data_IF_625322396910
#
_entry.id   IF_625322396910
#
_cell.length_a   1.000
_cell.length_b   1.000
_cell.length_c   1.000
_cell.angle_alpha   90.00
_cell.angle_beta   90.00
_cell.angle_gamma   90.00
#
_symmetry.space_group_name_H-M   'P 1'
#
loop_
_entity.id
_entity.type
_entity.pdbx_description
1 polymer ?
#
# COMPACT_ATOMS: atom_id res chain seq x y z
N UNK A 1 9.69 -61.40 2.27
CA UNK A 1 10.58 -60.08 2.08
C UNK A 1 9.27 -59.07 2.25
N UNK A 2 8.84 -58.45 3.07
CA UNK A 2 7.37 -57.82 3.52
C UNK A 2 7.89 -56.47 4.31
N UNK A 3 8.04 -55.11 3.53
CA UNK A 3 8.47 -53.69 3.81
C UNK A 3 7.09 -53.30 4.23
N UNK A 4 7.11 -52.65 5.62
CA UNK A 4 6.12 -52.00 6.57
C UNK A 4 5.93 -50.68 5.72
N UNK A 5 5.15 -50.02 4.91
CA UNK A 5 5.03 -48.52 4.99
C UNK A 5 4.59 -47.64 6.56
N UNK A 6 5.56 -46.93 6.96
CA UNK A 6 5.04 -46.56 7.79
C UNK A 6 4.51 -44.48 7.70
N UNK A 7 3.26 -44.59 8.00
CA UNK A 7 2.93 -42.78 7.31
C UNK A 7 3.37 -42.44 8.05
N UNK A 8 4.02 -40.97 7.74
CA UNK A 8 4.62 -39.94 8.42
C UNK A 8 3.12 -38.94 8.50
N UNK A 9 2.08 -38.61 9.21
CA UNK A 9 1.27 -37.39 9.61
C UNK A 9 2.12 -36.64 9.06
N UNK A 10 2.06 -35.03 8.29
CA UNK A 10 2.78 -33.90 8.61
C UNK A 10 2.03 -33.16 9.84
N UNK A 11 2.95 -32.17 10.82
CA UNK A 11 2.75 -31.82 11.53
C UNK A 11 1.93 -30.77 11.33
N UNK A 12 1.22 -30.57 12.61
CA UNK A 12 -0.34 -29.58 12.74
C UNK A 12 0.44 -28.28 12.58
N UNK A 13 -0.93 -27.76 11.81
CA UNK A 13 -0.88 -25.93 11.78
C UNK A 13 -1.67 -25.80 12.95
N UNK A 14 -0.43 -25.31 13.68
CA UNK A 14 -1.13 -24.18 14.82
C UNK A 14 -1.88 -22.78 14.07
N UNK A 15 -3.39 -22.71 14.11
CA UNK A 15 -4.21 -21.71 14.35
C UNK A 15 -3.83 -20.76 15.33
N UNK A 16 -3.05 -19.90 15.34
CA UNK A 16 -3.07 -18.62 16.53
C UNK A 16 -4.43 -18.39 15.86
N UNK A 17 -5.39 -18.69 16.46
CA UNK A 17 -7.01 -17.67 16.68
C UNK A 17 -6.25 -16.57 17.43
N UNK A 18 -5.68 -15.16 17.01
CA UNK A 18 -6.03 -13.71 17.51
C UNK A 18 -7.32 -13.23 17.64
N UNK A 19 -7.66 -13.16 19.07
CA UNK A 19 -8.65 -12.57 19.32
C UNK A 19 -9.13 -11.01 19.02
N UNK A 20 -9.85 -11.26 17.99
CA UNK A 20 -10.64 -9.44 17.18
C UNK A 20 -11.24 -9.21 18.39
N UNK A 21 -10.96 -7.70 18.61
CA UNK A 21 -12.27 -7.00 19.59
C UNK A 21 -12.98 -6.57 18.97
N UNK A 22 -14.07 -6.37 19.27
CA UNK A 22 -15.48 -5.76 18.76
C UNK A 22 -14.87 -4.51 17.56
N UNK A 23 -14.65 -3.84 17.90
CA UNK A 23 -13.41 -2.49 17.56
C UNK A 23 -13.20 -2.71 16.48
N UNK A 24 -12.20 -3.54 16.56
CA UNK A 24 -11.39 -4.28 15.21
C UNK A 24 -11.84 -4.83 14.00
N UNK A 25 -13.55 -5.62 14.47
CA UNK A 25 -14.43 -5.86 13.62
C UNK A 25 -14.97 -5.21 13.10
N UNK A 26 -15.68 -4.07 13.37
CA UNK A 26 -16.27 -2.49 13.45
C UNK A 26 -15.15 -2.30 11.86
N UNK A 27 -13.78 -2.15 12.35
CA UNK A 27 -13.29 -1.54 11.38
C UNK A 27 -12.97 -1.50 10.09
N UNK A 28 -12.94 -3.30 10.67
CA UNK A 28 -12.75 -3.66 9.24
C UNK A 28 -13.92 -3.86 8.21
N UNK A 29 -15.12 -3.53 8.40
CA UNK A 29 -16.44 -3.93 7.80
C UNK A 29 -16.62 -2.20 7.50
N UNK A 30 -16.14 -1.17 8.36
CA UNK A 30 -16.01 0.43 7.76
C UNK A 30 -15.35 -0.31 6.68
N UNK A 31 -13.87 -0.27 6.60
CA UNK A 31 -12.51 -0.49 5.45
C UNK A 31 -13.25 -1.31 4.41
N UNK A 32 -13.86 -2.70 4.50
CA UNK A 32 -15.01 -3.14 3.36
C UNK A 32 -15.45 -2.31 2.51
N UNK A 33 -16.43 -1.40 3.25
CA UNK A 33 -17.78 -0.48 2.87
C UNK A 33 -16.72 0.77 1.99
N UNK A 34 -15.97 1.05 2.74
CA UNK A 34 -15.41 2.16 1.99
C UNK A 34 -14.31 1.80 0.92
N UNK A 35 -14.18 0.61 0.89
CA UNK A 35 -13.24 0.33 -0.83
C UNK A 35 -14.04 0.37 -1.53
N UNK A 36 -15.32 -0.83 -1.05
CA UNK A 36 -16.75 -0.49 -2.26
C UNK A 36 -16.72 0.25 -2.88
N UNK A 37 -17.39 1.29 -1.77
CA UNK A 37 -18.04 2.43 -1.92
C UNK A 37 -16.84 3.58 -3.34
N UNK A 38 -15.44 3.13 -3.20
CA UNK A 38 -14.41 4.02 -4.00
C UNK A 38 -14.83 3.18 -5.26
N UNK A 39 -14.80 2.00 -5.26
CA UNK A 39 -14.48 1.06 -6.56
C UNK A 39 -15.93 1.54 -7.74
N UNK A 40 -17.46 1.16 -6.48
CA UNK A 40 -18.57 1.45 -7.23
C UNK A 40 -18.78 2.96 -7.95
N UNK A 41 -18.34 3.84 -7.43
CA UNK A 41 -17.87 5.03 -7.55
C UNK A 41 -17.61 5.25 -9.42
N UNK A 42 -16.72 4.43 -9.63
CA UNK A 42 -16.27 4.71 -10.94
C UNK A 42 -17.28 3.84 -12.19
N UNK A 43 -18.18 2.65 -11.48
CA UNK A 43 -18.60 1.97 -12.34
C UNK A 43 -20.03 2.95 -12.48
N UNK A 44 -20.73 3.70 -11.50
CA UNK A 44 -21.55 4.59 -10.95
C UNK A 44 -21.58 5.73 -12.09
N UNK A 45 -20.18 6.01 -12.42
CA UNK A 45 -19.79 7.35 -12.72
C UNK A 45 -20.07 8.71 -12.28
N UNK A 46 -20.12 8.40 -10.66
CA UNK A 46 -20.37 9.11 -9.69
C UNK A 46 -18.84 9.69 -9.03
N UNK A 47 -18.46 10.61 -9.40
CA UNK A 47 -17.26 11.30 -8.84
C UNK A 47 -17.57 11.76 -7.36
N UNK A 48 -18.63 12.27 -7.23
CA UNK A 48 -18.48 12.55 -5.70
C UNK A 48 -18.31 11.76 -5.02
N UNK A 49 -19.25 10.23 -5.47
CA UNK A 49 -19.22 9.31 -4.33
C UNK A 49 -17.59 8.48 -4.70
N UNK A 50 -16.59 8.77 -5.84
CA UNK A 50 -15.03 8.59 -5.52
C UNK A 50 -14.66 9.11 -4.82
N UNK A 51 -14.44 10.76 -4.48
CA UNK A 51 -13.94 11.74 -3.77
C UNK A 51 -14.43 11.43 -2.78
N UNK A 52 -15.87 11.11 -2.00
CA UNK A 52 -16.03 10.66 -0.51
C UNK A 52 -15.57 10.18 0.16
N UNK A 53 -14.91 9.26 -0.43
CA UNK A 53 -13.94 7.57 -0.04
C UNK A 53 -12.60 7.91 0.47
N UNK A 54 -11.82 9.50 -0.36
CA UNK A 54 -10.30 9.84 -0.56
C UNK A 54 -9.88 11.05 0.29
N UNK A 55 -8.77 10.39 0.95
CA UNK A 55 -8.39 12.28 1.52
C UNK A 55 -7.83 13.14 0.46
N UNK A 56 -8.16 14.51 0.61
CA UNK A 56 -7.74 15.55 -0.44
C UNK A 56 -6.19 15.75 -0.47
N UNK A 57 -5.06 15.06 0.43
CA UNK A 57 -3.90 14.42 0.76
C UNK A 57 -3.17 13.47 -0.18
N UNK A 58 -4.67 12.27 -1.10
CA UNK A 58 -4.68 11.25 -1.56
C UNK A 58 -3.34 11.30 -2.59
N UNK A 59 -2.32 10.34 -2.32
CA UNK A 59 -1.42 10.15 -3.47
C UNK A 59 -1.73 8.87 -4.15
N UNK A 60 -1.77 8.51 -5.28
CA UNK A 60 -2.49 7.40 -5.86
C UNK A 60 -1.20 7.00 -7.22
N UNK A 61 -0.41 6.33 -7.44
CA UNK A 61 0.66 5.99 -8.28
C UNK A 61 0.76 4.91 -8.92
N UNK A 62 0.54 5.22 -10.41
CA UNK A 62 0.73 3.71 -10.77
C UNK A 62 2.21 3.81 -11.83
N UNK A 63 2.15 2.56 -12.78
CA UNK A 63 3.08 3.00 -13.51
C UNK A 63 2.47 2.49 -15.08
N UNK A 64 3.42 3.35 -15.62
CA UNK A 64 2.93 3.72 -17.08
C UNK A 64 4.01 3.34 -18.24
N UNK A 65 4.10 2.11 -18.68
CA UNK A 65 4.99 1.28 -19.38
C UNK A 65 5.58 2.05 -21.16
N UNK A 66 4.30 2.86 -21.19
CA UNK A 66 4.81 3.38 -22.76
C UNK A 66 4.08 5.18 -22.63
N UNK A 67 4.92 5.96 -21.10
CA UNK A 67 4.47 7.23 -21.17
C UNK A 67 4.51 7.82 -22.87
N UNK A 68 3.36 8.44 -23.17
CA UNK A 68 3.38 9.02 -24.08
C UNK A 68 3.93 8.37 -25.98
N UNK A 69 3.94 7.02 -25.64
CA UNK A 69 4.44 6.42 -26.68
C UNK A 69 5.80 6.77 -27.08
N UNK A 70 6.76 6.79 -26.09
CA UNK A 70 7.96 6.93 -26.19
C UNK A 70 9.08 5.39 -25.70
N UNK A 71 8.14 4.76 -25.48
CA UNK A 71 8.62 3.44 -24.93
C UNK A 71 9.68 3.39 -23.40
N UNK A 72 9.30 4.58 -22.42
CA UNK A 72 9.75 4.63 -21.39
C UNK A 72 8.89 4.48 -20.12
N UNK A 73 9.33 3.90 -19.46
CA UNK A 73 8.42 3.63 -18.20
C UNK A 73 8.30 5.00 -17.20
N UNK A 74 7.45 5.07 -16.79
CA UNK A 74 7.24 6.70 -15.50
C UNK A 74 5.91 6.15 -14.64
N UNK A 75 6.21 6.99 -13.56
CA UNK A 75 5.49 6.60 -12.88
C UNK A 75 4.09 7.88 -12.60
N UNK A 76 2.72 7.36 -12.98
CA UNK A 76 1.73 8.02 -13.14
C UNK A 76 0.95 8.84 -11.49
N UNK A 77 0.71 9.79 -11.60
CA UNK A 77 0.20 10.43 -10.63
C UNK A 77 -1.90 10.35 -10.66
N UNK A 78 -2.41 9.91 -9.77
CA UNK A 78 -3.92 10.18 -9.78
C UNK A 78 -3.74 11.21 -8.50
N UNK A 79 -3.93 12.84 -8.39
CA UNK A 79 -4.73 13.34 -7.76
C UNK A 79 -6.34 13.18 -7.64
N UNK A 80 -6.77 13.55 -6.64
CA UNK A 80 -8.20 13.60 -6.28
C UNK A 80 -8.71 14.54 -7.19
N UNK A 81 -8.52 15.65 -7.66
CA UNK A 81 -8.78 16.31 -9.20
C UNK A 81 -8.50 15.74 -9.99
N UNK A 82 -7.70 14.00 -10.64
CA UNK A 82 -7.34 13.38 -11.79
C UNK A 82 -8.29 12.48 -11.48
N UNK A 83 -9.01 11.94 -10.29
CA UNK A 83 -9.97 10.95 -10.16
C UNK A 83 -10.96 11.27 -10.08
N UNK A 84 -11.67 13.30 -9.92
CA UNK A 84 -12.56 13.73 -10.43
C UNK A 84 -13.07 13.43 -11.87
N UNK A 85 -11.90 13.29 -12.56
CA UNK A 85 -12.35 13.27 -13.98
C UNK A 85 -12.68 11.68 -14.17
N UNK A 86 -12.11 11.34 -14.18
CA UNK A 86 -12.13 9.64 -14.40
C UNK A 86 -13.06 9.14 -13.53
N UNK A 87 -13.41 9.71 -12.31
CA UNK A 87 -15.22 8.76 -11.65
C UNK A 87 -16.07 9.62 -12.85
N UNK A 88 -16.09 10.72 -13.53
CA UNK A 88 -16.67 10.75 -14.75
C UNK A 88 -16.86 9.77 -15.98
N UNK A 89 -15.66 9.74 -16.40
CA UNK A 89 -15.34 8.90 -17.42
C UNK A 89 -15.07 7.77 -17.93
N UNK A 90 -14.18 7.21 -16.51
CA UNK A 90 -13.29 5.51 -16.80
C UNK A 90 -14.52 5.01 -17.47
N UNK A 91 -15.54 4.77 -17.01
CA UNK A 91 -16.72 3.95 -17.26
C UNK A 91 -17.65 4.31 -18.45
N UNK A 92 -17.29 5.21 -19.38
CA UNK A 92 -18.11 5.99 -20.35
C UNK A 92 -18.73 4.83 -21.48
N UNK A 93 -17.67 3.68 -22.06
CA UNK A 93 -18.17 3.25 -22.90
C UNK A 93 -18.66 1.63 -22.06
N UNK A 94 -19.13 1.46 -20.94
CA UNK A 94 -19.53 -0.10 -19.79
C UNK A 94 -18.59 -0.69 -19.83
N UNK A 95 -17.61 -0.45 -19.69
CA UNK A 95 -16.27 -1.68 -19.44
C UNK A 95 -16.33 -2.66 -18.45
N UNK A 96 -16.57 -1.36 -17.44
CA UNK A 96 -17.29 -1.90 -16.42
C UNK A 96 -18.57 -2.77 -15.64
N UNK A 97 -18.40 -3.70 -15.97
CA UNK A 97 -19.72 -5.16 -15.84
C UNK A 97 -20.01 -4.81 -14.36
N UNK A 98 -21.43 -4.03 -14.12
CA UNK A 98 -21.66 -4.49 -12.46
C UNK A 98 -21.68 -5.53 -11.99
N UNK A 99 -21.49 -7.54 -12.49
CA UNK A 99 -21.44 -8.36 -11.59
C UNK A 99 -20.13 -8.56 -11.01
N UNK A 100 -18.85 -8.03 -10.76
CA UNK A 100 -18.16 -8.39 -10.11
C UNK A 100 -18.53 -7.29 -8.76
N UNK A 101 -18.78 -7.32 -7.86
CA UNK A 101 -18.22 -6.91 -6.27
C UNK A 101 -16.74 -6.56 -6.35
N UNK A 102 -16.36 -5.42 -6.50
CA UNK A 102 -15.28 -5.26 -6.17
C UNK A 102 -14.43 -5.96 -4.78
N UNK A 103 -13.57 -6.79 -4.31
CA UNK A 103 -13.08 -7.80 -3.80
C UNK A 103 -12.55 -7.10 -2.90
N UNK A 104 -12.29 -6.66 -1.53
CA UNK A 104 -11.69 -5.79 -0.37
C UNK A 104 -11.36 -6.85 0.42
N UNK A 105 -9.65 -7.03 0.85
CA UNK A 105 -9.24 -7.24 1.69
C UNK A 105 -8.33 -6.42 2.19
N UNK A 106 -8.51 -6.61 3.92
CA UNK A 106 -7.76 -5.69 5.04
C UNK A 106 -6.96 -6.71 5.33
N UNK A 107 -5.08 -6.28 4.88
CA UNK A 107 -4.34 -6.67 5.36
C UNK A 107 -4.11 -7.03 7.10
N UNK A 108 -4.42 -5.50 7.28
CA UNK A 108 -3.45 -5.49 8.57
C UNK A 108 -4.25 -4.11 9.00
N UNK A 109 -4.77 -3.81 10.41
CA UNK A 109 -5.59 -2.39 10.95
C UNK A 109 -4.23 -2.34 12.34
N UNK A 110 -3.68 -1.05 11.97
CA UNK A 110 -2.60 -0.72 13.45
C UNK A 110 -3.11 0.28 13.91
N UNK A 111 -3.15 0.71 14.76
CA UNK A 111 -3.84 2.24 15.42
C UNK A 111 -4.58 3.40 14.59
N UNK A 112 -4.32 4.38 13.85
CA UNK A 112 -5.19 4.60 12.80
C UNK A 112 -4.61 4.90 11.11
N UNK A 113 -4.43 3.48 11.07
CA UNK A 113 -4.01 3.24 9.60
C UNK A 113 -4.09 1.69 9.47
N UNK A 114 -4.30 1.22 8.13
CA UNK A 114 -4.68 0.24 7.84
C UNK A 114 -4.17 0.38 6.46
N UNK A 115 -3.89 -1.58 6.00
CA UNK A 115 -3.37 -1.96 4.72
C UNK A 115 -4.70 -2.49 4.11
N UNK A 116 -4.99 -2.35 2.76
CA UNK A 116 -5.86 -2.28 1.95
C UNK A 116 -5.34 -2.82 0.96
N UNK A 117 -5.82 -4.38 0.25
CA UNK A 117 -5.91 -4.35 -1.07
C UNK A 117 -7.32 -4.35 -2.15
N UNK A 118 -7.75 -3.40 -2.38
CA UNK A 118 -8.78 -3.66 -3.53
C UNK A 118 -8.77 -4.27 -5.07
N UNK A 119 -9.39 -5.40 -5.56
CA UNK A 119 -9.57 -5.51 -6.35
C UNK A 119 -10.87 -5.77 -7.12
N UNK A 120 -10.87 -5.05 -8.54
CA UNK A 120 -12.41 -4.78 -9.27
C UNK A 120 -11.76 -5.07 -10.79
N UNK A 121 -12.60 -5.75 -11.62
CA UNK A 121 -12.69 -6.69 -12.85
C UNK A 121 -10.94 -5.82 -13.83
N UNK A 122 -10.98 -5.07 -13.62
CA UNK A 122 -9.88 -4.57 -14.51
C UNK A 122 -8.61 -4.02 -13.92
N UNK A 123 -8.75 -3.43 -12.34
CA UNK A 123 -7.87 -3.36 -11.85
C UNK A 123 -7.63 -3.55 -10.10
N UNK A 124 -6.42 -3.52 -9.56
CA UNK A 124 -6.00 -3.68 -8.28
C UNK A 124 -5.56 -2.48 -7.49
N UNK A 125 -5.98 -2.19 -6.46
CA UNK A 125 -5.27 -1.16 -5.60
C UNK A 125 -4.68 -2.08 -4.34
N UNK A 126 -3.25 -1.35 -4.16
CA UNK A 126 -3.11 -1.45 -2.39
C UNK A 126 -3.29 0.10 -1.87
N UNK A 127 -4.03 0.33 -1.20
CA UNK A 127 -4.50 1.35 -0.24
C UNK A 127 -3.44 1.18 1.72
N UNK A 128 -3.54 2.35 1.90
CA UNK A 128 -3.05 2.52 3.01
C UNK A 128 -4.06 3.47 3.45
N UNK A 129 -5.05 2.67 4.32
CA UNK A 129 -6.34 3.98 4.94
C UNK A 129 -5.95 4.58 6.07
N UNK A 130 -6.53 5.74 6.87
CA UNK A 130 -5.65 6.53 7.61
C UNK A 130 -7.51 6.93 8.16
N UNK A 131 -7.78 6.36 9.64
CA UNK A 131 -8.15 7.27 10.48
C UNK A 131 -8.25 8.57 11.37
N UNK A 132 -9.00 9.81 10.61
CA UNK A 132 -9.04 11.10 10.83
C UNK A 132 -10.09 11.92 11.74
N UNK A 133 -10.07 12.29 13.19
CA UNK A 133 -11.15 12.62 13.33
C UNK A 133 -12.37 11.50 13.60
N UNK A 134 -12.15 10.02 13.83
CA UNK A 134 -12.59 8.83 13.99
C UNK A 134 -13.24 8.25 12.57
N UNK A 135 -12.94 8.91 11.66
CA UNK A 135 -13.24 8.43 10.31
C UNK A 135 -12.12 7.96 9.31
N UNK A 136 -12.20 6.90 8.54
CA UNK A 136 -11.50 6.64 7.65
C UNK A 136 -11.36 6.80 6.23
N UNK A 137 -10.59 7.32 5.53
CA UNK A 137 -10.08 7.59 4.20
C UNK A 137 -9.17 7.30 3.85
N UNK A 138 -8.97 6.96 2.30
CA UNK A 138 -8.15 6.36 1.81
C UNK A 138 -7.17 7.25 1.13
N UNK A 139 -5.85 7.30 1.73
CA UNK A 139 -4.73 8.12 1.52
C UNK A 139 -3.30 8.08 0.88
N UNK A 140 -2.65 7.02 1.20
CA UNK A 140 -1.86 6.11 -0.25
C UNK A 140 -2.38 5.15 -0.85
N UNK A 141 -1.72 4.80 -2.48
CA UNK A 141 -2.16 4.17 -2.81
C UNK A 141 -0.80 3.91 -3.93
N UNK A 142 -0.79 2.28 -4.27
CA UNK A 142 -0.11 1.83 -5.47
C UNK A 142 -1.11 0.91 -6.24
N UNK A 143 -1.28 1.34 -7.81
CA UNK A 143 -1.81 0.29 -8.56
C UNK A 143 -1.75 -0.07 -10.00
N UNK A 144 -2.28 -1.15 -10.01
CA UNK A 144 -2.06 -1.27 -11.29
C UNK A 144 -3.24 -2.06 -12.35
N UNK A 145 -3.12 -2.58 -13.47
CA UNK A 145 -4.18 -3.90 -14.45
C UNK A 145 -4.26 -5.14 -13.89
N UNK A 146 -5.18 -5.77 -13.98
CA UNK A 146 -5.17 -7.25 -13.65
C UNK A 146 -4.44 -8.11 -14.31
N UNK A 147 -3.77 -7.57 -15.41
CA UNK A 147 -3.32 -8.44 -16.28
C UNK A 147 -1.76 -8.57 -15.77
N UNK A 148 -1.36 -7.52 -14.77
CA UNK A 148 0.07 -7.73 -13.91
C UNK A 148 -0.53 -8.06 -12.11
N UNK A 149 -1.56 -8.15 -12.13
CA UNK A 149 -2.29 -8.75 -10.67
C UNK A 149 -1.87 -10.68 -10.30
N UNK A 150 -2.15 -11.06 -11.56
CA UNK A 150 -1.77 -12.80 -11.48
C UNK A 150 -0.32 -12.78 -11.91
N UNK A 151 0.18 -11.71 -12.25
CA UNK A 151 1.60 -12.02 -12.80
C UNK A 151 2.58 -12.15 -11.86
N UNK A 152 2.33 -13.15 -10.34
CA UNK A 152 3.43 -12.89 -9.10
C UNK A 152 4.45 -13.50 -10.28
N UNK A 153 5.52 -12.85 -10.43
CA UNK A 153 6.86 -13.34 -10.77
C UNK A 153 7.90 -14.04 -9.48
N UNK A 154 8.28 -14.72 -9.67
CA UNK A 154 9.21 -15.62 -8.74
C UNK A 154 10.06 -15.14 -7.52
N UNK A 155 10.44 -15.85 -6.81
CA UNK A 155 10.94 -15.88 -5.95
C UNK A 155 12.51 -14.26 -5.95
N UNK A 156 12.47 -14.21 -7.18
CA UNK A 156 13.87 -13.01 -7.20
C UNK A 156 12.64 -11.84 -7.04
N UNK A 157 11.48 -11.28 -7.37
CA UNK A 157 10.58 -10.04 -6.94
C UNK A 157 10.96 -10.02 -5.59
N UNK A 158 9.96 -11.66 -4.86
CA UNK A 158 10.04 -11.09 -3.20
C UNK A 158 11.80 -10.88 -2.61
N UNK A 159 13.09 -11.85 -3.06
CA UNK A 159 14.19 -11.05 -2.97
C UNK A 159 14.49 -9.81 -3.01
N UNK A 160 13.67 -9.55 -3.81
CA UNK A 160 14.38 -8.08 -4.64
C UNK A 160 13.67 -6.57 -3.64
N UNK A 161 12.33 -7.39 -3.22
CA UNK A 161 11.48 -6.37 -2.35
C UNK A 161 12.24 -6.48 -0.82
N UNK A 162 12.13 -7.81 -0.22
CA UNK A 162 12.88 -7.83 0.72
C UNK A 162 14.30 -6.77 1.02
N UNK A 163 15.28 -7.27 -0.04
CA UNK A 163 16.60 -6.73 -0.31
C UNK A 163 16.00 -5.16 0.19
N UNK A 164 14.99 -4.44 -0.67
CA UNK A 164 14.80 -3.40 -0.81
C UNK A 164 14.31 -2.48 0.89
N UNK A 165 13.78 -3.33 1.30
CA UNK A 165 13.17 -2.72 2.92
C UNK A 165 14.18 -3.01 3.91
N UNK A 166 15.45 -4.24 4.10
CA UNK A 166 16.30 -4.21 4.72
C UNK A 166 17.05 -2.92 4.69
N UNK A 167 17.30 -2.70 3.41
CA UNK A 167 18.17 -1.39 2.79
C UNK A 167 17.31 -0.10 3.66
N UNK A 168 16.38 -0.37 3.42
CA UNK A 168 15.52 1.22 3.81
C UNK A 168 15.89 1.24 5.64
N UNK A 169 15.63 -0.05 6.44
CA UNK A 169 15.83 -0.42 7.46
C UNK A 169 17.17 0.66 7.83
N UNK A 170 17.81 0.17 7.31
CA UNK A 170 19.48 0.63 7.27
C UNK A 170 19.76 1.69 7.03
N UNK A 171 18.92 2.47 5.95
CA UNK A 171 19.10 4.00 6.17
C UNK A 171 18.27 4.53 6.99
N UNK A 172 17.57 4.41 7.47
CA UNK A 172 16.85 4.95 8.83
C UNK A 172 17.81 4.65 9.84
N UNK A 173 18.80 3.77 9.93
CA UNK A 173 19.29 3.68 11.28
C UNK A 173 20.62 4.65 11.10
N UNK A 174 21.00 4.93 9.63
CA UNK A 174 22.14 6.17 9.32
C UNK A 174 22.75 6.25 8.15
N UNK A 175 22.39 4.46 7.38
CA UNK A 175 23.07 4.56 6.01
C UNK A 175 22.47 5.33 5.29
N UNK A 176 22.76 6.21 5.08
CA UNK A 176 22.30 7.59 4.24
C UNK A 176 22.35 6.85 2.71
N UNK A 177 23.61 6.00 2.62
CA UNK A 177 23.15 5.92 0.61
C UNK A 177 22.53 4.62 0.77
N UNK A 178 22.29 3.55 1.09
CA UNK A 178 21.39 2.85 1.38
C UNK A 178 19.67 3.65 1.19
N UNK A 179 19.24 4.39 2.36
CA UNK A 179 18.20 5.30 1.85
C UNK A 179 18.07 6.09 0.64
N UNK A 180 19.31 6.68 0.10
CA UNK A 180 18.79 7.54 -0.93
C UNK A 180 18.68 6.54 -2.16
N UNK A 181 19.50 5.28 -2.23
CA UNK A 181 19.17 4.08 -3.21
C UNK A 181 17.38 3.56 -3.45
N UNK A 182 16.76 3.31 -2.12
CA UNK A 182 15.80 2.86 -1.85
C UNK A 182 14.66 3.45 -1.91
N UNK A 183 14.82 4.95 -2.05
CA UNK A 183 13.46 6.26 -2.36
C UNK A 183 13.49 6.45 -4.02
N UNK A 184 12.24 6.43 -4.42
CA UNK A 184 11.98 6.89 -5.17
C UNK A 184 12.42 8.54 -5.36
N UNK A 185 12.47 9.39 -6.39
CA UNK A 185 12.67 10.73 -6.10
C UNK A 185 11.30 11.60 -5.65
N UNK A 186 9.95 10.60 -6.03
CA UNK A 186 8.92 11.38 -6.38
C UNK A 186 8.37 10.51 -5.29
N UNK A 187 8.86 10.40 -3.82
CA UNK A 187 8.57 9.62 -2.59
C UNK A 187 7.59 10.62 -2.04
N UNK A 188 6.54 10.05 -1.67
CA UNK A 188 5.30 10.87 -0.85
C UNK A 188 5.02 10.18 0.59
N UNK A 189 6.08 10.40 1.60
CA UNK A 189 6.06 10.33 3.29
C UNK A 189 4.96 10.87 4.30
N UNK A 190 4.12 10.35 4.96
CA UNK A 190 3.51 11.01 5.48
C UNK A 190 2.80 10.53 7.21
N UNK A 191 2.56 11.30 8.06
CA UNK A 191 2.20 10.96 9.12
C UNK A 191 1.08 11.74 9.80
N UNK A 192 0.15 11.83 10.80
CA UNK A 192 -0.48 12.14 11.73
C UNK A 192 0.34 13.60 12.44
N UNK A 193 0.32 14.34 11.97
CA UNK A 193 0.28 15.63 12.54
C UNK A 193 -1.05 15.83 14.06
N UNK A 194 -0.63 16.65 14.84
CA UNK A 194 -2.31 17.54 15.75
C UNK A 194 -1.33 18.75 15.54
N UNK A 195 -2.81 19.55 15.27
CA UNK A 195 -2.42 21.46 15.77
C UNK A 195 -2.73 21.50 17.18
N UNK A 196 -2.30 22.47 17.82
CA UNK A 196 -2.17 22.93 19.10
C UNK A 196 -3.46 22.86 19.57
N UNK A 197 -4.59 23.12 19.04
CA UNK A 197 -6.12 23.18 19.21
C UNK A 197 -6.50 21.61 18.89
N UNK A 198 -5.75 20.55 19.16
CA UNK A 198 -5.63 18.99 19.20
C UNK A 198 -7.01 18.47 17.75
N UNK A 199 -6.60 19.24 16.35
CA UNK A 199 -7.13 18.71 15.49
C UNK A 199 -6.13 17.90 15.05
N UNK A 200 -6.42 16.48 13.68
CA UNK A 200 -5.84 15.84 13.29
C UNK A 200 -5.22 16.52 11.74
N UNK A 201 -4.17 16.92 11.25
CA UNK A 201 -3.71 16.92 9.92
C UNK A 201 -2.98 15.69 9.58
N UNK A 202 -2.84 15.37 8.41
CA UNK A 202 -1.61 15.32 7.45
C UNK A 202 -0.30 15.87 7.22
N UNK A 203 0.75 15.12 7.70
CA UNK A 203 1.64 16.12 7.60
C UNK A 203 2.78 15.53 6.78
N UNK A 204 3.16 15.98 5.82
CA UNK A 204 4.07 15.47 4.31
C UNK A 204 5.28 15.53 4.94
N UNK A 205 6.55 14.21 4.83
CA UNK A 205 7.78 14.64 4.80
C UNK A 205 8.31 14.07 3.36
N UNK A 206 9.43 15.19 2.79
CA UNK A 206 10.19 14.79 1.95
C UNK A 206 11.07 13.80 1.74
N UNK A 207 11.15 13.46 0.80
CA UNK A 207 12.80 12.62 0.62
C UNK A 207 13.93 13.15 0.80
N UNK A 208 14.45 13.84 0.60
CA UNK A 208 15.41 15.10 0.98
C UNK A 208 15.89 15.33 2.45
N UNK A 209 14.73 15.72 3.20
CA UNK A 209 14.34 15.53 4.58
C UNK A 209 14.70 14.43 5.39
N UNK A 210 14.14 13.39 4.76
CA UNK A 210 14.04 11.89 5.43
C UNK A 210 15.60 11.63 5.12
N UNK A 211 16.56 11.61 3.91
CA UNK A 211 17.77 11.47 4.12
C UNK A 211 18.87 12.25 4.64
N UNK A 212 18.28 13.68 4.74
CA UNK A 212 19.06 14.54 6.15
C UNK A 212 18.86 13.92 7.42
N UNK A 213 17.92 13.56 8.13
CA UNK A 213 17.54 12.79 9.03
C UNK A 213 17.90 11.50 9.42
N UNK A 214 18.86 11.02 8.60
CA UNK A 214 18.63 9.16 8.34
C UNK A 214 19.60 8.94 10.07
N UNK A 215 19.53 8.15 10.71
CA UNK A 215 20.49 8.49 11.91
C UNK A 215 19.47 8.81 13.19
N UNK A 216 18.57 9.65 12.55
CA UNK A 216 17.67 10.33 14.12
C UNK A 216 16.60 9.98 14.43
N UNK A 217 16.13 8.55 13.68
CA UNK A 217 14.54 8.02 14.08
C UNK A 217 14.75 7.29 14.83
N UNK A 218 15.92 6.87 15.87
CA UNK A 218 15.81 5.81 16.70
C UNK A 218 15.71 4.66 15.97
N UNK A 219 15.89 3.96 14.94
CA UNK A 219 15.64 3.12 14.20
C UNK A 219 17.08 1.98 14.94
N UNK A 220 17.28 0.75 15.31
CA UNK A 220 18.21 0.17 15.29
C UNK A 220 17.86 -1.13 14.48
N UNK A 221 18.81 -1.33 13.10
CA UNK A 221 18.68 -2.37 12.51
C UNK A 221 18.42 -3.56 12.79
N UNK A 222 18.60 -3.96 13.44
CA UNK A 222 18.84 -5.47 14.62
C UNK A 222 17.23 -5.52 15.10
N UNK A 223 16.63 -4.72 15.53
CA UNK A 223 15.52 -4.66 15.89
C UNK A 223 14.67 -4.24 15.49
N UNK A 224 14.46 -3.80 14.26
CA UNK A 224 13.76 -3.85 13.07
C UNK A 224 13.35 -4.81 12.34
N UNK A 225 12.24 -4.93 11.52
CA UNK A 225 11.43 -6.23 10.35
C UNK A 225 10.40 -5.61 9.97
N UNK A 226 10.08 -6.24 8.89
CA UNK A 226 9.06 -5.66 8.37
C UNK A 226 8.31 -7.16 7.56
N UNK A 227 6.91 -6.58 7.29
CA UNK A 227 5.92 -7.77 6.60
C UNK A 227 5.79 -7.42 5.29
N UNK A 228 5.70 -8.19 4.52
CA UNK A 228 5.48 -7.85 2.87
C UNK A 228 3.79 -8.09 2.86
N UNK A 229 2.35 -7.61 2.85
CA UNK A 229 1.28 -8.23 2.88
C UNK A 229 1.09 -8.69 1.65
N UNK A 230 1.25 -8.27 0.28
CA UNK A 230 1.25 -8.65 -1.22
C UNK A 230 1.99 -7.98 -2.11
N UNK A 231 2.41 -8.49 -3.55
CA UNK A 231 2.97 -7.96 -4.20
C UNK A 231 2.48 -8.06 -5.46
N UNK A 232 2.65 -7.77 -6.84
CA UNK A 232 2.65 -8.39 -8.05
C UNK A 232 4.11 -8.38 -8.98
N UNK A 233 3.73 -8.16 -10.23
CA UNK A 233 4.85 -7.96 -11.15
C UNK A 233 5.82 -6.47 -10.87
N UNK A 234 4.71 -5.38 -10.65
CA UNK A 234 4.73 -3.92 -10.80
C UNK A 234 4.76 -3.48 -8.90
N UNK A 235 3.68 -3.52 -8.10
CA UNK A 235 4.14 -2.91 -7.38
C UNK A 235 3.72 -3.70 -5.87
N UNK A 236 4.22 -3.72 -4.76
CA UNK A 236 4.10 -4.27 -3.33
C UNK A 236 3.70 -3.30 -2.21
N UNK A 237 2.85 -4.08 -1.63
CA UNK A 237 2.40 -3.21 0.23
C UNK A 237 3.42 -4.28 0.75
N UNK A 238 3.94 -3.55 1.87
CA UNK A 238 4.64 -3.73 3.27
C UNK A 238 4.54 -2.86 4.49
N UNK A 239 4.65 -2.96 5.62
CA UNK A 239 5.14 -2.41 6.79
C UNK A 239 6.00 -2.84 7.37
N UNK A 240 6.90 -1.84 8.07
CA UNK A 240 8.07 -1.74 8.50
C UNK A 240 8.03 -1.05 10.03
N UNK A 241 8.07 -2.05 10.88
CA UNK A 241 8.16 -2.10 12.75
C UNK A 241 9.54 -1.68 12.69
N UNK A 242 9.96 -0.55 13.30
CA UNK A 242 11.24 0.54 12.99
C UNK A 242 11.25 0.16 14.82
N UNK A 243 11.03 0.12 15.30
CA UNK A 243 11.23 -0.06 17.18
C UNK A 243 10.12 1.26 17.91
N UNK A 244 10.35 2.18 17.75
CA UNK A 244 9.53 3.40 18.62
C UNK A 244 8.67 3.74 17.81
N UNK A 245 8.46 3.17 16.43
CA UNK A 245 7.15 3.39 15.74
C UNK A 245 6.85 2.47 14.49
N UNK A 246 5.66 2.57 13.97
CA UNK A 246 5.60 1.33 12.84
C UNK A 246 5.18 2.35 11.15
N UNK A 247 5.46 1.91 9.99
CA UNK A 247 5.62 2.73 8.91
C UNK A 247 4.77 1.83 7.63
N UNK A 248 3.44 1.97 7.19
CA UNK A 248 3.21 1.08 5.73
C UNK A 248 3.71 1.76 4.69
N UNK A 249 4.91 0.77 3.83
CA UNK A 249 5.46 1.21 3.16
C UNK A 249 4.17 0.73 1.54
N UNK A 250 4.31 1.76 0.89
CA UNK A 250 4.29 1.21 -1.01
C UNK A 250 5.28 1.00 -1.84
N UNK A 251 6.10 0.25 -2.38
CA UNK A 251 7.10 0.13 -3.44
C UNK A 251 6.45 0.03 -5.25
N UNK A 252 6.82 0.34 -5.81
CA UNK A 252 6.85 0.03 -7.52
C UNK A 252 8.25 -0.17 -7.86
N UNK A 253 8.06 -0.83 -8.41
CA UNK A 253 8.90 -1.64 -9.86
C UNK A 253 9.13 -0.64 -11.59
N UNK A 254 10.26 0.35 -10.92
CA UNK A 254 10.51 1.08 -12.30
C UNK A 254 11.72 0.84 -12.48
N UNK A 255 11.83 0.83 -14.17
CA UNK A 255 13.33 0.37 -15.38
C UNK A 255 13.85 -0.69 -14.63
N UNK A 256 12.99 -1.49 -14.16
CA UNK A 256 13.49 -2.68 -13.70
C UNK A 256 14.03 -3.10 -11.46
N UNK A 257 13.89 -1.45 -11.39
CA UNK A 257 14.49 -1.58 -9.91
C UNK A 257 13.37 -1.31 -9.00
N UNK A 258 12.98 -1.93 -7.54
CA UNK A 258 11.95 -1.54 -6.58
C UNK A 258 12.60 -0.26 -5.83
N UNK A 259 11.76 0.38 -5.67
CA UNK A 259 12.23 1.68 -4.85
C UNK A 259 10.38 1.88 -4.08
N UNK A 260 10.74 2.18 -2.72
CA UNK A 260 9.59 3.23 -1.62
C UNK A 260 9.04 4.54 -3.03
N UNK A 261 7.98 4.34 -3.11
CA UNK A 261 7.32 5.78 -4.22
C UNK A 261 5.90 6.16 -2.74
N UNK A 262 5.64 5.58 -1.58
CA UNK A 262 4.58 6.45 -1.01
C UNK A 262 5.02 5.29 0.79
N UNK A 263 5.05 6.41 1.69
CA UNK A 263 4.72 5.61 3.38
C UNK A 263 3.98 6.68 4.23
N UNK A 264 3.25 6.00 5.12
CA UNK A 264 2.31 6.26 6.17
C UNK A 264 3.23 5.90 7.54
N UNK A 265 3.58 6.76 8.52
CA UNK A 265 3.99 6.53 9.82
C UNK A 265 3.15 6.62 10.46
N UNK A 266 3.04 5.88 12.08
CA UNK A 266 2.54 5.70 12.87
C UNK A 266 2.96 5.34 14.21
#
# INVERSE_FOLDING_TARGET
>A
MTMSLKSMLPAGLLILGGLFTPALADDAEELDALGKTFALGFWEKSPEQVLSTVHPALSKKGRDDNWRGTGQEMMEHLSPARLQILGRIYNHDDRLQKVDSPRVIVHEITGNAASIEMVNGEWYDFFTAVKINGEWSLLNCVYGGLDTYQSQSADEDSAAIDGVLTSYIAGLAGDKDRLEETLHIELERRQLGTTHGGASYIEPLAREALILDAGSFGVEENEARFTVHNFTARVASARVDAGPWSEQVQLMKLNGDWQIVNSFVL
#
